data_IF_548441344626
#
_entry.id   IF_548441344626
#
_cell.length_a   1.000
_cell.length_b   1.000
_cell.length_c   1.000
_cell.angle_alpha   90.00
_cell.angle_beta   90.00
_cell.angle_gamma   90.00
#
_symmetry.space_group_name_H-M   'P 1'
#
loop_
_entity.id
_entity.type
_entity.pdbx_description
1 polymer ?
#
# COMPACT_ATOMS: atom_id res chain seq x y z
N UNK A 1 -22.80 2.12 -17.19
CA UNK A 1 -21.95 2.00 -16.41
C UNK A 1 -20.58 1.67 -16.64
N UNK A 2 -20.41 0.47 -17.51
CA UNK A 2 -19.11 -0.50 -17.70
C UNK A 2 -18.25 0.68 -18.29
N UNK A 3 -18.49 1.66 -19.79
CA UNK A 3 -17.64 2.42 -20.06
C UNK A 3 -16.83 3.52 -19.35
N UNK A 4 -18.20 3.53 -18.08
CA UNK A 4 -17.30 4.86 -16.90
C UNK A 4 -16.32 4.09 -15.83
N UNK A 5 -16.66 3.29 -15.86
CA UNK A 5 -15.50 2.07 -15.05
C UNK A 5 -14.55 2.04 -15.55
N UNK A 6 -13.98 1.79 -17.30
CA UNK A 6 -12.92 1.28 -18.04
C UNK A 6 -12.15 2.66 -18.28
N UNK A 7 -12.74 3.46 -18.74
CA UNK A 7 -12.23 5.03 -18.60
C UNK A 7 -11.24 5.55 -17.30
N UNK A 8 -12.32 5.40 -15.56
CA UNK A 8 -11.91 5.49 -14.90
C UNK A 8 -10.44 5.02 -14.24
N UNK A 9 -10.73 3.22 -14.46
CA UNK A 9 -9.41 2.38 -14.04
C UNK A 9 -8.18 2.74 -14.95
N UNK A 10 -8.62 3.02 -16.37
CA UNK A 10 -7.43 3.34 -17.39
C UNK A 10 -6.55 5.00 -17.03
N UNK A 11 -6.97 5.84 -16.38
CA UNK A 11 -7.08 6.81 -15.61
C UNK A 11 -6.57 6.52 -14.54
N UNK A 12 -7.14 5.95 -13.65
CA UNK A 12 -6.86 5.68 -12.85
C UNK A 12 -5.03 5.27 -12.64
N UNK A 13 -4.64 3.69 -13.66
CA UNK A 13 -3.34 3.59 -13.48
C UNK A 13 -2.44 4.36 -14.45
N UNK A 14 -2.68 5.48 -15.59
CA UNK A 14 -2.11 6.67 -15.88
C UNK A 14 -2.02 7.62 -15.05
N UNK A 15 -2.67 7.95 -14.35
CA UNK A 15 -2.32 8.63 -12.88
C UNK A 15 -1.57 8.22 -11.69
N UNK A 16 -1.58 6.44 -11.97
CA UNK A 16 -0.52 6.01 -10.69
C UNK A 16 1.13 5.86 -11.18
N UNK A 17 0.90 5.78 -12.56
CA UNK A 17 2.38 5.62 -13.47
C UNK A 17 3.13 7.14 -13.85
N UNK A 18 1.84 8.00 -13.69
CA UNK A 18 2.51 9.49 -14.23
C UNK A 18 3.15 10.05 -12.47
N UNK A 19 2.32 9.54 -11.36
CA UNK A 19 2.85 9.96 -9.92
C UNK A 19 4.22 9.11 -9.33
N UNK A 20 4.10 8.25 -10.09
CA UNK A 20 5.36 7.20 -9.86
C UNK A 20 6.20 7.68 -10.87
N UNK A 21 6.29 7.76 -11.70
CA UNK A 21 6.83 8.80 -12.32
C UNK A 21 8.08 10.42 -12.14
N UNK A 22 6.63 11.12 -11.82
CA UNK A 22 7.14 12.26 -11.40
C UNK A 22 7.91 12.10 -9.87
N UNK A 23 7.56 10.96 -8.92
CA UNK A 23 8.24 10.77 -7.79
C UNK A 23 9.57 10.31 -8.18
N UNK A 24 9.65 9.36 -9.09
CA UNK A 24 11.20 9.22 -9.54
C UNK A 24 12.16 9.90 -10.25
N UNK A 25 11.48 11.27 -10.44
CA UNK A 25 12.34 12.21 -11.03
C UNK A 25 12.32 13.40 -10.17
N UNK A 26 11.61 13.53 -9.04
CA UNK A 26 12.22 14.30 -8.18
C UNK A 26 13.03 13.65 -7.07
N UNK A 27 13.04 12.11 -7.11
CA UNK A 27 13.87 11.47 -6.25
C UNK A 27 15.04 11.33 -6.98
N UNK A 28 16.22 12.34 -5.95
CA UNK A 28 17.74 12.37 -6.20
C UNK A 28 18.01 13.20 -5.29
N UNK A 29 19.43 13.05 -4.48
CA UNK A 29 20.07 13.79 -3.84
C UNK A 29 19.65 15.69 -4.43
N UNK A 30 19.11 16.55 -3.58
CA UNK A 30 18.65 17.61 -3.70
C UNK A 30 19.76 18.23 -3.44
N UNK A 31 20.45 19.32 -4.27
CA UNK A 31 22.21 19.66 -3.69
C UNK A 31 21.96 20.94 -4.32
N UNK A 32 20.59 21.54 -4.50
CA UNK A 32 20.40 23.11 -5.47
C UNK A 32 19.47 23.47 -4.64
N UNK A 33 18.07 23.10 -3.92
CA UNK A 33 17.43 23.50 -3.66
C UNK A 33 16.75 23.55 -2.17
N UNK A 34 17.40 22.85 -1.33
CA UNK A 34 16.61 22.70 -0.06
C UNK A 34 17.53 24.20 0.79
N UNK A 35 16.71 24.38 1.84
CA UNK A 35 16.80 25.76 2.47
C UNK A 35 18.46 24.76 3.93
N UNK A 36 19.03 25.65 4.18
CA UNK A 36 20.58 25.15 4.90
C UNK A 36 19.89 24.07 6.59
N UNK A 37 18.51 24.24 6.85
CA UNK A 37 18.05 23.66 8.10
C UNK A 37 17.49 22.54 7.46
N UNK A 38 17.42 22.09 6.28
CA UNK A 38 16.72 20.87 5.96
C UNK A 38 18.27 20.24 5.11
N UNK A 39 19.53 20.20 5.78
CA UNK A 39 20.13 19.55 4.71
C UNK A 39 20.99 18.54 5.97
N UNK A 40 21.51 17.73 5.56
CA UNK A 40 22.01 16.80 6.35
C UNK A 40 24.01 16.98 6.68
N UNK A 41 24.67 16.46 7.40
CA UNK A 41 25.76 16.63 7.75
C UNK A 41 26.59 16.55 5.72
N UNK A 42 26.21 15.91 5.43
CA UNK A 42 26.57 15.39 3.44
C UNK A 42 26.17 16.25 2.94
N UNK A 43 25.33 17.16 3.05
CA UNK A 43 24.58 18.50 2.03
C UNK A 43 23.47 17.79 1.63
N UNK A 44 23.05 16.57 1.76
CA UNK A 44 22.08 15.99 0.76
C UNK A 44 20.88 15.46 1.60
N UNK A 45 19.85 16.42 1.75
CA UNK A 45 18.40 15.26 2.29
C UNK A 45 17.83 14.77 0.78
N UNK A 46 18.23 13.08 0.88
CA UNK A 46 17.20 12.46 -0.14
C UNK A 46 15.67 12.87 0.70
N UNK A 47 14.62 13.17 -0.65
CA UNK A 47 13.00 13.12 -0.17
C UNK A 47 12.70 11.85 -0.92
N UNK A 48 13.43 10.85 -1.17
CA UNK A 48 13.04 9.91 -1.90
C UNK A 48 11.54 9.65 -1.73
N UNK A 49 10.58 9.27 -2.00
CA UNK A 49 9.19 8.58 -1.98
C UNK A 49 8.29 9.45 -1.64
N UNK A 50 8.84 10.95 -1.54
CA UNK A 50 8.21 12.18 -1.04
C UNK A 50 6.66 11.98 -1.82
N UNK A 51 6.11 12.32 -2.73
CA UNK A 51 5.30 12.24 -3.75
C UNK A 51 4.12 11.06 -3.33
N UNK A 52 4.52 9.95 -3.48
CA UNK A 52 4.11 8.80 -3.31
C UNK A 52 3.37 8.91 -1.63
N UNK A 53 4.73 8.97 -1.00
CA UNK A 53 4.37 9.34 0.33
C UNK A 53 2.72 10.23 0.85
N UNK A 54 3.61 11.31 0.55
CA UNK A 54 2.17 12.03 -0.03
C UNK A 54 0.73 12.33 -0.16
N UNK A 55 0.82 11.27 -1.34
CA UNK A 55 -0.45 10.95 -1.93
C UNK A 55 -0.96 9.89 -0.86
N UNK A 56 -0.20 8.63 -0.69
CA UNK A 56 -0.80 7.70 0.52
C UNK A 56 -1.36 8.40 2.09
N UNK A 57 -0.35 9.21 2.50
CA UNK A 57 -1.25 10.22 3.71
C UNK A 57 -2.26 10.56 3.31
N UNK A 58 -2.47 11.65 2.58
CA UNK A 58 -3.51 12.26 2.52
C UNK A 58 -4.93 10.85 1.65
N UNK A 59 -4.62 9.67 1.11
CA UNK A 59 -5.60 9.02 0.65
C UNK A 59 -6.33 7.99 1.99
N UNK A 60 -5.12 8.27 2.94
CA UNK A 60 -4.80 7.25 4.73
C UNK A 60 -6.16 8.17 4.94
N UNK A 61 -6.08 9.71 5.65
CA UNK A 61 -6.50 10.52 5.64
C UNK A 61 -7.88 10.74 5.95
N UNK A 62 -8.31 10.36 4.50
CA UNK A 62 -9.60 10.33 3.30
C UNK A 62 -9.99 9.42 3.84
N UNK A 63 -9.25 7.94 3.64
CA UNK A 63 -10.27 6.87 3.71
C UNK A 63 -10.09 6.65 5.25
N UNK A 64 -9.49 6.69 6.23
CA UNK A 64 -9.90 6.89 8.07
C UNK A 64 -11.01 7.92 8.06
N UNK A 65 -11.41 8.85 7.12
CA UNK A 65 -12.54 9.44 7.86
C UNK A 65 -13.82 8.86 7.30
N UNK A 66 -13.78 8.44 5.74
CA UNK A 66 -15.04 7.57 5.29
C UNK A 66 -15.11 6.07 6.02
N UNK A 67 -14.28 5.55 6.58
CA UNK A 67 -14.00 4.30 6.79
C UNK A 67 -14.65 4.60 8.38
N UNK A 68 -14.90 5.68 8.85
CA UNK A 68 -15.22 6.40 10.06
C UNK A 68 -16.52 6.38 10.09
N UNK A 69 -16.83 7.30 8.99
CA UNK A 69 -18.22 7.38 8.57
C UNK A 69 -19.53 6.07 8.53
N UNK A 70 -18.90 5.24 7.44
CA UNK A 70 -19.40 3.84 7.59
C UNK A 70 -19.45 2.94 8.86
N UNK A 71 -18.77 2.87 9.46
CA UNK A 71 -18.49 2.32 10.72
C UNK A 71 -19.61 3.24 11.97
N UNK A 72 -19.52 4.60 11.61
CA UNK A 72 -20.47 5.37 12.33
C UNK A 72 -22.26 4.55 12.30
N UNK A 73 -22.38 4.54 10.35
CA UNK A 73 -24.05 4.52 10.19
C UNK A 73 -24.09 3.13 10.33
N UNK A 74 -23.33 2.12 10.74
CA UNK A 74 -23.54 0.97 10.49
C UNK A 74 -23.70 0.43 12.64
N UNK A 75 -23.76 1.58 12.88
CA UNK A 75 -24.62 1.19 15.08
C UNK A 75 -22.89 1.74 15.65
N UNK A 76 -21.60 1.65 14.82
CA UNK A 76 -20.34 1.29 15.55
C UNK A 76 -20.29 2.97 16.08
N UNK A 77 -19.57 3.53 17.45
CA UNK A 77 -19.00 4.77 17.38
C UNK A 77 -17.15 4.97 17.74
N UNK A 78 -16.78 5.03 16.51
CA UNK A 78 -15.32 5.56 16.28
C UNK A 78 -15.01 5.95 16.80
N UNK A 79 -13.51 6.27 17.12
CA UNK A 79 -12.87 7.97 17.48
C UNK A 79 -12.74 8.48 16.10
N UNK A 80 -13.00 9.44 16.57
CA UNK A 80 -12.54 10.41 14.72
C UNK A 80 -11.22 10.90 14.51
N UNK A 81 -10.49 11.51 15.37
CA UNK A 81 -9.16 11.74 15.19
C UNK A 81 -8.14 10.87 15.32
N UNK A 82 -8.50 10.05 16.47
CA UNK A 82 -7.14 9.08 17.09
C UNK A 82 -6.68 8.26 15.70
N UNK A 83 -7.39 7.77 15.28
CA UNK A 83 -7.04 6.78 14.29
C UNK A 83 -6.60 7.26 12.70
N UNK A 84 -6.71 8.84 12.81
CA UNK A 84 -5.75 9.74 11.61
C UNK A 84 -3.99 9.73 11.95
N UNK A 85 -4.42 9.80 13.70
CA UNK A 85 -3.02 10.19 13.94
C UNK A 85 -2.53 9.44 14.21
N UNK A 86 -2.79 8.09 14.30
CA UNK A 86 -2.28 7.11 14.56
C UNK A 86 -1.69 6.37 13.08
N UNK A 87 -2.49 6.39 12.44
CA UNK A 87 -2.50 5.87 10.75
C UNK A 87 -1.08 6.68 10.04
N UNK A 88 -1.53 8.36 10.38
CA UNK A 88 -0.27 9.07 9.72
C UNK A 88 0.85 8.66 10.18
N UNK A 89 1.11 8.68 11.55
CA UNK A 89 2.43 8.23 12.48
C UNK A 89 3.01 7.10 11.83
N UNK A 90 1.65 5.54 11.75
CA UNK A 90 2.59 4.59 11.18
C UNK A 90 3.08 4.48 9.49
N UNK A 91 2.25 5.61 8.89
CA UNK A 91 2.82 5.34 7.39
C UNK A 91 4.33 6.54 7.52
N UNK A 92 4.11 7.16 8.07
CA UNK A 92 5.52 8.44 7.60
C UNK A 92 6.86 7.31 8.67
N UNK A 93 6.60 6.67 9.53
CA UNK A 93 7.74 5.48 10.04
C UNK A 93 8.70 4.74 9.11
N UNK A 94 8.51 4.33 8.11
CA UNK A 94 9.32 3.73 6.89
C UNK A 94 9.94 5.08 6.02
N UNK A 95 9.25 5.95 5.47
CA UNK A 95 9.39 7.14 5.19
C UNK A 95 10.61 7.91 5.56
N UNK A 96 10.63 8.17 7.06
CA UNK A 96 11.56 9.40 7.77
C UNK A 96 12.77 7.78 8.17
N UNK A 97 12.58 6.22 8.60
CA UNK A 97 13.76 5.36 8.51
C UNK A 97 14.35 5.66 7.24
N UNK A 98 13.67 5.82 5.84
CA UNK A 98 14.29 5.45 4.60
C UNK A 98 14.94 6.84 3.71
N UNK A 99 14.51 7.78 4.68
CA UNK A 99 15.40 9.33 4.12
C UNK A 99 16.05 9.77 5.60
N UNK A 100 16.17 8.38 6.43
CA UNK A 100 17.15 9.54 7.78
C UNK A 100 18.89 9.71 7.43
N UNK A 101 19.51 9.95 8.26
CA UNK A 101 21.08 10.44 7.91
C UNK A 101 21.47 9.17 7.59
N UNK A 102 22.70 9.15 6.24
CA UNK A 102 23.47 7.90 6.19
C UNK A 102 24.00 7.19 7.16
N UNK A 103 24.55 8.06 7.55
CA UNK A 103 24.94 7.33 9.00
C UNK A 103 24.60 6.38 10.10
N UNK A 104 23.08 6.77 9.71
CA UNK A 104 22.52 5.99 10.82
C UNK A 104 21.16 5.25 9.67
N UNK A 105 20.99 5.42 8.64
CA UNK A 105 20.14 4.17 7.69
C UNK A 105 20.07 2.86 8.33
N UNK A 106 20.73 2.07 8.76
CA UNK A 106 21.09 0.47 8.76
C UNK A 106 20.74 0.65 9.95
N UNK A 107 20.63 1.31 11.45
CA UNK A 107 20.12 1.36 12.49
C UNK A 107 18.58 1.69 12.33
N UNK A 108 18.22 3.02 11.84
CA UNK A 108 16.69 3.18 11.33
C UNK A 108 16.43 2.23 11.30
N UNK A 109 16.49 1.50 10.10
CA UNK A 109 16.10 0.47 9.14
C UNK A 109 15.27 -0.74 9.82
N UNK A 110 16.58 -1.30 11.07
CA UNK A 110 16.41 -1.86 11.99
C UNK A 110 15.64 -1.47 13.05
N UNK A 111 15.05 -0.31 13.61
CA UNK A 111 14.83 0.32 14.31
C UNK A 111 13.12 0.33 14.03
N UNK A 112 12.90 0.58 12.69
CA UNK A 112 11.75 1.39 12.12
C UNK A 112 10.52 0.14 12.12
N UNK A 113 11.34 -1.41 12.38
CA UNK A 113 9.83 -2.08 12.93
C UNK A 113 9.59 -2.14 14.54
N UNK A 114 10.39 -1.87 14.79
CA UNK A 114 10.40 -1.34 16.37
C UNK A 114 9.38 -0.48 16.88
N UNK A 115 9.76 0.96 16.12
CA UNK A 115 8.48 1.99 16.41
C UNK A 115 7.21 1.37 15.89
N UNK A 116 7.25 0.88 14.49
CA UNK A 116 5.62 0.08 13.98
C UNK A 116 4.98 -0.21 15.30
N UNK A 117 5.34 -1.10 15.82
CA UNK A 117 5.35 -1.93 16.67
C UNK A 117 4.62 -1.19 18.37
N UNK A 118 5.80 -0.43 18.69
CA UNK A 118 5.41 0.92 19.30
C UNK A 118 4.65 1.55 18.87
N UNK A 119 4.59 2.17 17.69
CA UNK A 119 3.26 3.20 17.16
C UNK A 119 1.29 2.37 17.20
N UNK A 120 1.65 1.06 16.93
CA UNK A 120 0.35 0.53 17.25
C UNK A 120 0.09 0.10 18.61
N UNK A 121 1.11 -0.49 19.55
CA UNK A 121 1.03 -0.52 20.81
C UNK A 121 0.28 0.65 21.60
N UNK A 122 0.89 2.11 21.27
CA UNK A 122 0.38 3.37 21.78
C UNK A 122 -0.93 3.49 21.03
N UNK A 123 -0.85 2.96 20.17
CA UNK A 123 -2.42 3.08 18.67
C UNK A 123 -3.33 2.36 19.85
N UNK A 124 -3.34 1.02 20.08
CA UNK A 124 -4.30 -0.11 20.80
C UNK A 124 -4.18 1.05 22.46
N UNK A 125 -3.23 1.10 23.12
CA UNK A 125 -3.76 1.38 24.63
C UNK A 125 -4.45 3.25 24.66
N UNK A 126 -3.76 3.61 23.46
CA UNK A 126 -4.41 4.97 23.66
C UNK A 126 -6.27 4.74 23.15
N UNK A 127 -6.48 3.79 22.22
CA UNK A 127 -7.96 4.04 21.48
C UNK A 127 -8.60 3.17 23.51
N UNK A 128 -7.94 2.45 24.03
CA UNK A 128 -8.62 2.01 25.11
C UNK A 128 -8.80 3.30 25.85
N UNK A 129 -7.81 3.95 26.51
CA UNK A 129 -8.05 5.21 27.02
C UNK A 129 -8.80 6.10 26.76
N UNK A 130 -8.91 6.60 25.47
CA UNK A 130 -9.92 7.88 24.98
C UNK A 130 -11.87 7.35 24.82
N UNK A 131 -11.29 5.95 24.51
CA UNK A 131 -12.90 5.29 24.63
C UNK A 131 -13.40 5.20 26.34
N UNK A 132 -12.36 5.21 26.96
CA UNK A 132 -12.75 5.17 28.52
C UNK A 132 -13.32 6.39 28.96
N UNK A 133 -12.42 7.23 28.42
CA UNK A 133 -12.66 8.96 28.85
C UNK A 133 -14.22 9.18 28.24
N UNK A 134 -14.74 8.56 27.37
CA UNK A 134 -16.46 8.79 27.07
C UNK A 134 -17.23 8.34 28.70
N UNK A 135 -16.59 7.79 29.62
CA UNK A 135 -17.67 7.59 30.61
C UNK A 135 -18.89 6.32 30.18
N UNK A 136 -18.96 5.63 29.10
CA UNK A 136 -19.87 4.75 28.64
C UNK A 136 -19.53 3.77 28.80
N UNK A 137 -19.82 2.61 28.87
CA UNK A 137 -19.69 0.81 28.52
C UNK A 137 -20.88 1.02 27.79
N UNK A 138 -21.93 1.06 27.32
CA UNK A 138 -22.47 1.13 26.10
C UNK A 138 -21.85 1.05 24.72
N UNK A 139 -21.61 0.50 24.02
CA UNK A 139 -21.04 0.48 22.51
C UNK A 139 -19.48 0.42 22.90
N UNK A 140 -18.72 0.56 23.84
CA UNK A 140 -17.42 0.76 24.27
C UNK A 140 -16.26 -0.45 23.12
N UNK A 141 -16.98 -1.76 23.28
CA UNK A 141 -15.94 -2.83 22.39
C UNK A 141 -16.39 -2.18 20.75
N UNK A 142 -17.36 -1.79 20.37
CA UNK A 142 -17.75 -1.90 19.30
C UNK A 142 -16.78 0.05 18.55
N UNK A 143 -16.35 0.39 19.74
CA UNK A 143 -16.38 1.52 19.37
C UNK A 143 -14.11 1.52 19.44
N UNK A 144 -13.56 0.82 20.24
CA UNK A 144 -12.72 -0.02 20.04
C UNK A 144 -12.03 -0.56 18.81
N UNK A 145 -13.50 -1.36 18.15
CA UNK A 145 -13.03 -2.45 17.44
C UNK A 145 -12.86 -1.99 15.87
N UNK A 146 -13.95 -0.73 15.71
CA UNK A 146 -14.38 -0.13 14.78
C UNK A 146 -12.87 0.47 14.41
N UNK A 147 -12.39 1.31 15.80
CA UNK A 147 -11.13 2.75 16.00
C UNK A 147 -9.43 1.27 15.10
N UNK A 148 -9.87 0.54 16.14
CA UNK A 148 -8.77 -0.55 15.48
C UNK A 148 -8.86 -1.22 14.19
N UNK A 149 -9.76 -1.25 13.73
CA UNK A 149 -9.96 -1.53 12.52
C UNK A 149 -9.42 -0.48 11.42
N UNK A 150 -9.62 0.18 11.88
CA UNK A 150 -9.93 1.93 10.93
C UNK A 150 -8.34 1.96 11.18
N UNK A 151 -7.20 1.24 12.39
CA UNK A 151 -5.56 1.46 12.47
C UNK A 151 -5.05 0.60 11.80
N UNK A 152 -5.62 -0.70 12.12
CA UNK A 152 -4.66 -2.06 11.46
C UNK A 152 -4.77 -1.97 9.76
N UNK A 153 -5.99 -1.56 9.31
CA UNK A 153 -6.75 -1.80 8.07
C UNK A 153 -5.74 -0.43 6.92
N UNK A 154 -6.06 0.95 7.38
CA UNK A 154 -6.00 1.81 6.65
C UNK A 154 -4.53 2.31 7.19
N UNK A 155 -3.97 2.10 8.02
CA UNK A 155 -2.61 2.53 8.40
C UNK A 155 -1.64 1.02 8.36
N UNK A 156 -1.63 0.37 9.04
CA UNK A 156 -0.85 -0.68 9.03
C UNK A 156 -0.61 -1.49 7.27
N UNK A 157 -1.55 -1.73 6.99
CA UNK A 157 -1.74 -1.86 5.92
C UNK A 157 -0.88 -1.15 4.52
N UNK A 158 -1.05 0.06 5.09
CA UNK A 158 -0.84 1.36 3.86
C UNK A 158 0.73 1.55 4.42
N UNK A 159 0.96 1.25 5.70
CA UNK A 159 2.90 1.52 5.71
C UNK A 159 3.44 0.86 4.91
N UNK A 160 2.55 -0.57 4.09
CA UNK A 160 3.32 -1.64 3.73
C UNK A 160 4.16 -0.80 1.97
N UNK A 161 2.95 -0.17 1.55
CA UNK A 161 3.46 0.80 0.29
C UNK A 161 4.63 1.66 0.13
N UNK A 162 4.18 2.17 1.31
CA UNK A 162 5.65 3.21 1.77
C UNK A 162 6.79 2.43 2.01
N UNK A 163 6.89 1.17 2.34
CA UNK A 163 8.29 -0.09 3.01
C UNK A 163 8.81 -0.31 1.63
N UNK A 164 8.13 -0.25 0.65
CA UNK A 164 8.27 -1.35 -0.66
C UNK A 164 9.07 -0.11 -1.59
N UNK A 165 8.32 1.32 -1.51
CA UNK A 165 8.55 2.13 -2.17
C UNK A 165 10.29 2.75 -1.66
N UNK A 166 10.17 2.69 -0.02
CA UNK A 166 11.70 2.66 0.26
C UNK A 166 12.71 1.84 0.58
N UNK A 167 12.06 0.71 -0.44
CA UNK A 167 12.89 -0.57 -0.35
C UNK A 167 14.00 -0.25 -1.51
N UNK A 168 15.58 -0.62 -0.62
CA UNK A 168 16.58 -0.68 -1.35
C UNK A 168 17.07 0.59 -2.21
N UNK A 169 18.44 0.91 -2.28
CA UNK A 169 18.89 1.98 -2.83
C UNK A 169 18.69 3.05 -4.32
N UNK A 170 18.17 1.69 -5.35
CA UNK A 170 17.66 2.55 -6.59
C UNK A 170 16.60 1.68 -7.32
N UNK A 171 15.73 2.21 -7.63
CA UNK A 171 14.49 1.18 -8.52
C UNK A 171 13.12 0.86 -7.88
N UNK A 172 13.05 1.30 -5.90
CA UNK A 172 12.11 0.78 -5.69
C UNK A 172 10.55 1.27 -6.06
N UNK A 173 10.70 2.33 -6.86
CA UNK A 173 9.20 2.80 -7.85
C UNK A 173 8.76 2.09 -8.83
N UNK A 174 9.58 1.31 -9.11
CA UNK A 174 9.37 -0.49 -10.05
C UNK A 174 8.82 -1.96 -9.64
N UNK A 175 9.40 -1.36 -8.08
CA UNK A 175 8.88 -2.34 -7.45
C UNK A 175 7.52 -2.47 -6.99
N UNK A 176 7.32 -1.21 -6.64
CA UNK A 176 5.59 -0.73 -5.93
C UNK A 176 5.02 -0.63 -7.42
N UNK A 177 5.10 0.02 -8.75
CA UNK A 177 4.75 -0.54 -9.86
C UNK A 177 3.90 -1.75 -9.91
N UNK A 178 5.16 -2.93 -9.97
CA UNK A 178 4.96 -4.44 -10.18
C UNK A 178 3.91 -4.84 -9.44
N UNK A 179 3.62 -4.45 -7.97
CA UNK A 179 3.24 -5.21 -6.79
C UNK A 179 1.79 -4.53 -7.04
N UNK A 180 1.12 -3.30 -7.32
CA UNK A 180 0.58 -2.77 -8.14
C UNK A 180 -0.06 -2.93 -9.14
N UNK A 181 0.60 -3.33 -9.98
CA UNK A 181 0.36 -4.23 -11.57
C UNK A 181 0.14 -5.29 -11.47
N UNK A 182 0.65 -6.21 -10.64
CA UNK A 182 0.09 -7.22 -10.55
C UNK A 182 -1.28 -8.09 -9.81
N UNK A 183 -1.76 -7.04 -9.38
CA UNK A 183 -3.28 -6.93 -8.20
C UNK A 183 -4.05 -6.51 -9.53
N UNK A 184 -3.86 -5.07 -10.41
CA UNK A 184 -4.73 -4.92 -10.84
C UNK A 184 -5.11 -5.77 -12.10
N UNK A 185 -4.15 -6.30 -13.08
CA UNK A 185 -4.37 -6.97 -13.53
C UNK A 185 -4.85 -8.31 -13.37
N UNK A 186 -4.75 -8.94 -11.80
CA UNK A 186 -5.88 -9.65 -11.43
C UNK A 186 -7.41 -9.74 -11.34
N UNK A 187 -7.69 -8.57 -11.22
CA UNK A 187 -8.43 -8.00 -11.09
C UNK A 187 -9.21 -7.92 -12.34
N UNK A 188 -8.77 -7.38 -13.03
CA UNK A 188 -8.82 -7.52 -15.37
C UNK A 188 -9.35 -8.60 -15.47
N UNK A 189 -8.08 -9.98 -14.96
CA UNK A 189 -8.23 -11.11 -15.20
C UNK A 189 -9.36 -11.43 -15.15
N UNK A 190 -10.13 -11.67 -13.81
CA UNK A 190 -11.03 -12.41 -13.07
C UNK A 190 -12.60 -11.41 -13.40
N UNK A 191 -12.38 -10.31 -13.91
CA UNK A 191 -13.40 -10.06 -14.59
C UNK A 191 -13.78 -10.08 -15.48
N UNK A 192 -12.81 -10.14 -17.11
CA UNK A 192 -12.70 -10.90 -18.12
C UNK A 192 -13.63 -12.00 -18.09
N UNK A 193 -12.79 -12.92 -17.23
CA UNK A 193 -12.80 -14.67 -17.68
C UNK A 193 -14.08 -14.86 -16.70
N UNK A 194 -14.48 -13.94 -15.89
CA UNK A 194 -16.20 -14.05 -15.14
C UNK A 194 -17.45 -13.94 -16.11
N UNK A 195 -16.94 -12.41 -16.57
CA UNK A 195 -18.04 -12.31 -17.31
C UNK A 195 -17.80 -13.28 -18.72
N UNK A 196 -16.66 -13.80 -19.43
CA UNK A 196 -16.96 -14.23 -20.84
C UNK A 196 -17.40 -15.76 -20.54
N UNK A 197 -17.21 -16.06 -19.57
CA UNK A 197 -17.13 -17.57 -19.33
C UNK A 197 -17.82 -18.09 -17.71
N UNK A 198 -18.05 -17.17 -16.95
CA UNK A 198 -18.59 -17.47 -15.51
C UNK A 198 -19.63 -17.91 -15.41
N UNK A 199 -20.02 -19.49 -14.38
CA UNK A 199 -21.20 -20.01 -14.69
C UNK A 199 -21.01 -20.06 -13.29
N UNK A 200 -19.92 -20.62 -12.36
CA UNK A 200 -20.45 -21.18 -10.88
C UNK A 200 -19.48 -20.31 -10.26
N UNK A 201 -20.89 -19.78 -9.15
CA UNK A 201 -20.64 -18.62 -8.20
C UNK A 201 -19.75 -19.22 -7.13
N UNK A 202 -19.05 -18.02 -6.70
CA UNK A 202 -18.09 -18.12 -5.54
C UNK A 202 -18.17 -17.97 -4.24
N UNK A 203 -19.04 -16.93 -4.25
CA UNK A 203 -19.80 -17.37 -2.74
C UNK A 203 -20.80 -15.66 -2.74
N UNK A 204 -21.99 -16.17 -3.13
CA UNK A 204 -23.21 -15.75 -3.55
C UNK A 204 -23.73 -14.46 -2.51
N UNK A 205 -23.53 -15.00 -0.85
CA UNK A 205 -23.95 -13.96 -0.11
C UNK A 205 -23.30 -12.54 0.35
N UNK A 206 -22.07 -12.56 -0.06
CA UNK A 206 -21.04 -11.97 -0.01
C UNK A 206 -20.68 -11.39 -1.03
N UNK A 207 -20.61 -11.39 -2.32
CA UNK A 207 -20.70 -11.08 -3.64
C UNK A 207 -21.40 -11.86 -4.86
N UNK A 208 -22.31 -11.32 -5.23
CA UNK A 208 -23.18 -12.50 -6.03
C UNK A 208 -22.94 -12.44 -7.70
N UNK A 209 -21.29 -11.57 -7.80
CA UNK A 209 -21.05 -11.55 -9.16
C UNK A 209 -19.43 -12.17 -9.18
N UNK A 210 -19.30 -12.56 -8.47
CA UNK A 210 -17.76 -13.16 -8.22
C UNK A 210 -18.17 -15.22 -8.70
N UNK A 211 -16.96 -15.34 -9.66
CA UNK A 211 -17.28 -16.68 -10.16
C UNK A 211 -15.77 -17.20 -10.13
N UNK A 212 -16.00 -18.75 -9.89
CA UNK A 212 -14.67 -19.68 -10.17
C UNK A 212 -14.39 -19.29 -11.53
N UNK A 213 -14.86 -19.33 -12.12
CA UNK A 213 -14.09 -19.27 -13.39
C UNK A 213 -13.28 -17.64 -13.71
N UNK A 214 -13.96 -16.86 -12.69
CA UNK A 214 -13.24 -15.45 -12.66
C UNK A 214 -11.73 -15.59 -11.64
N UNK A 215 -12.23 -16.39 -10.70
CA UNK A 215 -11.11 -16.21 -10.02
C UNK A 215 -10.35 -17.13 -10.48
N UNK A 216 -10.01 -18.36 -11.20
CA UNK A 216 -8.82 -19.13 -12.22
C UNK A 216 -8.48 -18.18 -13.26
N UNK A 217 -9.27 -16.99 -13.87
CA UNK A 217 -8.44 -16.38 -15.08
C UNK A 217 -7.43 -15.16 -14.07
N UNK A 218 -8.42 -14.66 -13.02
CA UNK A 218 -7.42 -13.89 -12.00
C UNK A 218 -6.01 -14.28 -11.47
N UNK A 219 -6.25 -15.64 -10.99
CA UNK A 219 -5.12 -16.43 -10.97
C UNK A 219 -4.03 -16.31 -12.21
N UNK A 220 -4.55 -16.76 -13.14
CA UNK A 220 -3.64 -16.73 -14.22
C UNK A 220 -2.98 -15.33 -15.07
N UNK A 221 -4.03 -15.11 -14.91
CA UNK A 221 -3.44 -13.23 -14.89
C UNK A 221 -2.11 -12.48 -14.18
N UNK A 222 -2.47 -12.76 -12.68
CA UNK A 222 -1.64 -12.28 -12.09
C UNK A 222 0.23 -12.90 -12.03
N UNK A 223 -0.12 -14.49 -11.88
CA UNK A 223 0.63 -15.07 -12.06
C UNK A 223 1.45 -14.81 -13.75
N UNK A 224 1.03 -14.67 -14.61
CA UNK A 224 1.53 -14.25 -15.54
C UNK A 224 2.46 -13.10 -16.00
N UNK A 225 1.69 -11.58 -15.04
CA UNK A 225 2.56 -10.59 -15.30
C UNK A 225 3.72 -10.45 -13.73
N UNK A 226 3.23 -11.34 -12.69
CA UNK A 226 4.32 -11.40 -11.94
C UNK A 226 5.85 -12.16 -12.74
N UNK A 227 5.29 -13.36 -13.34
CA UNK A 227 6.45 -13.97 -13.52
C UNK A 227 7.31 -13.15 -15.13
N UNK A 228 6.12 -12.38 -15.94
CA UNK A 228 6.66 -11.94 -17.27
C UNK A 228 7.55 -10.79 -16.66
N UNK A 229 7.12 -10.11 -15.88
CA UNK A 229 8.03 -8.73 -15.60
C UNK A 229 9.56 -8.84 -15.63
N UNK A 230 9.97 -9.99 -14.69
CA UNK A 230 11.01 -10.21 -14.44
C UNK A 230 12.28 -10.47 -15.76
N UNK A 231 11.52 -11.79 -16.13
CA UNK A 231 11.87 -11.98 -17.91
C UNK A 231 12.30 -10.69 -18.72
N UNK A 232 11.14 -10.00 -18.52
CA UNK A 232 11.25 -8.74 -19.45
C UNK A 232 12.19 -7.95 -18.85
N UNK A 233 12.14 -7.73 -18.32
CA UNK A 233 13.35 -6.84 -17.12
C UNK A 233 14.75 -7.76 -17.41
N UNK A 234 15.03 -8.96 -17.23
CA UNK A 234 16.58 -9.58 -17.68
C UNK A 234 16.92 -9.74 -19.25
N UNK A 235 15.66 -9.23 -20.05
CA UNK A 235 16.09 -9.52 -21.43
C UNK A 235 16.58 -8.00 -21.94
N UNK A 236 15.81 -6.74 -21.54
CA UNK A 236 15.58 -5.76 -21.79
C UNK A 236 16.34 -4.49 -21.15
N UNK A 237 17.04 -4.46 -20.07
CA UNK A 237 17.51 -3.37 -18.99
C UNK A 237 19.05 -4.21 -19.16
N UNK A 238 19.78 -3.09 -19.46
CA UNK A 238 21.50 -3.26 -19.55
C UNK A 238 22.09 -4.24 -18.18
N UNK A 239 23.04 -5.25 -18.48
CA UNK A 239 23.39 -6.31 -17.36
C UNK A 239 23.89 -5.55 -16.04
N UNK A 240 24.56 -4.35 -16.00
CA UNK A 240 24.58 -3.07 -15.00
C UNK A 240 23.42 -2.36 -14.76
N UNK A 241 22.15 -2.64 -14.59
CA UNK A 241 21.22 -2.09 -14.47
C UNK A 241 20.40 -2.74 -13.07
N UNK A 242 20.12 -1.97 -12.08
CA UNK A 242 20.45 -1.97 -10.46
C UNK A 242 18.74 -2.90 -10.75
N UNK A 243 17.69 -2.75 -11.65
CA UNK A 243 16.61 -3.33 -11.99
C UNK A 243 16.85 -5.14 -12.04
N UNK A 244 17.50 -5.33 -12.49
CA UNK A 244 17.87 -7.00 -13.01
C UNK A 244 17.73 -7.79 -11.22
N UNK A 245 18.39 -6.77 -10.31
CA UNK A 245 18.59 -7.72 -8.57
C UNK A 245 17.14 -7.19 -7.97
N UNK A 246 15.94 -6.20 -8.36
CA UNK A 246 15.29 -6.21 -7.83
C UNK A 246 14.18 -7.07 -7.38
N UNK A 247 13.95 -7.98 -8.32
CA UNK A 247 12.57 -8.52 -8.83
C UNK A 247 13.00 -9.95 -8.34
N UNK A 248 11.83 -10.90 -7.73
CA UNK A 248 12.19 -11.93 -7.26
C UNK A 248 12.36 -13.17 -8.28
N UNK A 249 12.95 -14.25 -7.75
CA UNK A 249 13.40 -15.42 -9.18
C UNK A 249 12.12 -15.66 -9.51
N UNK A 250 12.33 -16.69 -10.72
CA UNK A 250 10.73 -17.22 -11.05
C UNK A 250 10.06 -17.95 -10.21
N UNK A 251 10.54 -18.57 -9.57
CA UNK A 251 9.69 -19.40 -8.71
C UNK A 251 8.78 -18.36 -7.39
N UNK A 252 9.65 -17.84 -6.80
CA UNK A 252 9.12 -16.58 -6.17
C UNK A 252 7.84 -15.77 -6.71
N UNK A 253 8.50 -15.08 -7.98
CA UNK A 253 7.45 -14.22 -8.40
C UNK A 253 6.10 -15.41 -9.08
N UNK A 254 6.03 -16.61 -9.03
CA UNK A 254 4.81 -17.64 -9.24
C UNK A 254 4.05 -17.63 -8.43
N UNK A 255 4.77 -17.93 -6.89
CA UNK A 255 4.38 -17.79 -5.47
C UNK A 255 3.39 -16.49 -5.45
N UNK A 256 4.42 -15.55 -5.48
CA UNK A 256 3.61 -14.28 -5.28
C UNK A 256 2.78 -13.60 -5.90
N UNK A 257 2.37 -13.93 -7.13
CA UNK A 257 1.45 -14.16 -8.48
C UNK A 257 0.09 -15.04 -7.68
N UNK A 258 0.43 -16.29 -7.16
CA UNK A 258 -0.70 -16.68 -6.72
C UNK A 258 -1.56 -16.27 -5.45
N UNK A 259 -0.53 -16.14 -4.67
CA UNK A 259 -1.03 -15.36 -3.08
C UNK A 259 -1.30 -13.87 -3.17
N UNK A 260 -1.43 -13.31 -3.93
CA UNK A 260 -1.55 -11.67 -4.66
C UNK A 260 -3.11 -12.24 -5.23
N UNK A 261 -3.68 -13.60 -6.04
CA UNK A 261 -4.86 -13.49 -6.67
C UNK A 261 -5.65 -14.37 -5.56
N UNK A 262 -4.96 -14.98 -5.08
CA UNK A 262 -6.23 -15.74 -3.62
C UNK A 262 -6.26 -14.66 -2.54
N UNK A 263 -5.14 -14.19 -2.14
CA UNK A 263 -5.90 -13.01 -0.99
C UNK A 263 -6.76 -11.97 -1.56
N UNK A 264 -6.65 -11.53 -3.22
CA UNK A 264 -7.03 -10.38 -3.58
C UNK A 264 -8.89 -10.63 -3.70
N UNK A 265 -8.67 -12.15 -4.33
CA UNK A 265 -10.17 -12.27 -4.78
C UNK A 265 -11.10 -13.56 -4.26
N UNK A 266 -10.54 -14.06 -2.83
CA UNK A 266 -11.14 -14.16 -1.65
C UNK A 266 -12.04 -13.23 -0.32
N UNK A 267 -11.56 -12.79 -0.58
CA UNK A 267 -11.91 -11.36 0.17
C UNK A 267 -13.19 -10.57 -0.49
#
# INVERSE_FOLDING_TARGET
>A
MLRHRLIFGALMIVTLAGLLYADARWSGPIATHTPAWLRDASGMIAFDGFLVFLTLAILVLLGTRELGRLLAGAGHSPLPCWPMVVNLALIAIPFVAGNGPPANRDLLCLADMRWTVGVLALGVLGTGFLVMRRRKTEGASGAMGATLLSILYLGLLGQFLVRIRMFGPVGSTWLLLYVVATVKVCDIGAFFTGMAIGRNKMIEWLSPKKTLEGLAGGVAASIAVAVLTPIIVDRLAPASSALRGLFPSLGVATIFGLLMAIVGQGG
#
